data_IF_661995516390
#
_entry.id   IF_661995516390
#
_cell.length_a   1.000
_cell.length_b   1.000
_cell.length_c   1.000
_cell.angle_alpha   90.00
_cell.angle_beta   90.00
_cell.angle_gamma   90.00
#
_symmetry.space_group_name_H-M   'P 1'
#
loop_
_entity.id
_entity.type
_entity.pdbx_description
1 polymer ?
#
# COMPACT_ATOMS: atom_id res chain seq x y z
N UNK A 1 16.28 53.51 24.37
CA UNK A 1 15.83 54.99 24.82
C UNK A 1 14.94 54.19 26.09
N UNK A 2 14.31 54.62 26.71
CA UNK A 2 13.97 53.73 28.50
C UNK A 2 12.47 54.76 28.64
N UNK A 3 11.08 53.15 28.64
CA UNK A 3 10.47 53.21 29.72
C UNK A 3 9.30 54.89 29.12
N UNK A 4 7.95 55.03 29.80
CA UNK A 4 7.31 54.10 30.68
C UNK A 4 5.77 54.00 30.21
N UNK A 5 5.38 53.27 31.06
CA UNK A 5 3.62 53.81 31.81
C UNK A 5 2.21 52.93 31.46
N UNK A 6 1.48 52.84 32.09
CA UNK A 6 1.38 52.26 33.64
C UNK A 6 -0.17 51.38 33.64
N UNK A 7 -0.54 50.82 34.47
CA UNK A 7 -1.24 50.22 35.13
C UNK A 7 -2.73 50.88 34.72
N UNK A 8 -4.26 49.54 34.89
CA UNK A 8 -5.34 50.32 34.90
C UNK A 8 -5.97 48.68 35.44
N UNK A 9 -6.20 48.84 36.80
CA UNK A 9 -7.38 47.85 37.56
C UNK A 9 -8.52 47.84 37.36
N UNK A 10 -9.69 46.96 38.07
CA UNK A 10 -11.32 46.84 38.09
C UNK A 10 -11.96 46.56 36.99
N UNK A 11 -12.62 45.43 36.97
CA UNK A 11 -13.60 44.87 38.25
C UNK A 11 -15.29 45.26 37.58
N UNK A 12 -16.14 44.65 36.87
CA UNK A 12 -17.27 44.72 36.75
C UNK A 12 -17.66 43.04 36.84
N UNK A 13 -19.01 43.18 37.85
CA UNK A 13 -19.55 41.38 38.37
C UNK A 13 -21.26 42.34 37.87
N UNK A 14 -21.30 40.87 37.18
CA UNK A 14 -23.43 40.36 36.59
C UNK A 14 -24.28 41.84 35.84
N UNK A 15 -25.12 41.24 35.77
CA UNK A 15 -25.86 39.93 35.86
C UNK A 15 -26.80 39.83 34.34
N UNK A 16 -27.12 38.05 33.97
CA UNK A 16 -28.11 37.56 33.24
C UNK A 16 -29.08 38.42 31.89
N UNK A 17 -28.75 37.40 30.85
CA UNK A 17 -30.20 37.52 29.75
C UNK A 17 -29.97 36.01 28.80
N UNK A 18 -31.12 35.69 28.98
CA UNK A 18 -30.88 33.95 28.23
C UNK A 18 -31.27 33.84 26.94
N UNK A 19 -30.27 33.46 25.75
CA UNK A 19 -31.05 32.41 25.05
C UNK A 19 -29.79 31.35 24.32
N UNK A 20 -30.07 30.49 24.01
CA UNK A 20 -29.26 29.35 23.91
C UNK A 20 -28.65 29.30 22.65
N UNK A 21 -27.42 28.52 22.71
CA UNK A 21 -26.34 27.71 22.10
C UNK A 21 -25.97 26.51 22.28
N UNK A 22 -26.74 25.36 22.03
CA UNK A 22 -26.66 23.76 22.57
C UNK A 22 -25.20 23.59 21.45
N UNK A 23 -24.43 22.56 21.88
CA UNK A 23 -23.43 21.97 21.38
C UNK A 23 -22.15 22.05 21.41
N UNK A 24 -21.36 20.56 22.25
CA UNK A 24 -20.51 19.88 22.30
C UNK A 24 -18.99 21.33 21.64
N UNK A 25 -18.14 20.92 22.70
CA UNK A 25 -16.72 21.19 22.84
C UNK A 25 -16.32 20.09 21.69
N UNK A 26 -15.71 20.46 20.51
CA UNK A 26 -14.49 20.20 19.69
C UNK A 26 -13.17 19.80 20.07
N UNK A 27 -12.85 18.22 20.43
CA UNK A 27 -11.39 17.79 20.85
C UNK A 27 -11.09 17.62 19.60
N UNK A 28 -9.70 18.40 19.54
CA UNK A 28 -8.94 17.95 18.36
C UNK A 28 -9.13 16.04 18.44
N UNK A 29 -9.77 15.82 17.20
CA UNK A 29 -9.17 13.84 16.70
C UNK A 29 -7.86 13.80 16.94
N UNK A 30 -7.57 12.84 18.23
CA UNK A 30 -6.03 12.48 18.35
C UNK A 30 -6.03 11.43 17.02
N UNK A 31 -5.23 12.05 16.58
CA UNK A 31 -4.54 11.04 14.87
C UNK A 31 -4.32 9.87 15.36
N UNK A 32 -4.78 8.78 15.55
CA UNK A 32 -4.73 7.02 15.66
C UNK A 32 -3.12 6.98 14.86
N UNK A 33 -2.81 6.84 15.74
CA UNK A 33 -1.38 6.64 15.37
C UNK A 33 -0.99 5.33 15.50
N UNK A 34 -1.35 4.40 14.53
CA UNK A 34 -1.38 2.82 14.22
C UNK A 34 0.30 2.72 14.24
N UNK A 35 0.59 1.78 14.91
CA UNK A 35 1.77 1.84 15.33
C UNK A 35 2.46 0.56 14.02
N UNK A 36 3.32 0.73 12.95
CA UNK A 36 3.28 -0.09 12.19
C UNK A 36 3.21 -1.62 12.43
N UNK A 37 2.34 -2.31 11.61
CA UNK A 37 1.96 -3.58 11.99
C UNK A 37 3.11 -4.32 10.76
N UNK A 38 4.19 -4.84 11.08
CA UNK A 38 4.88 -5.67 10.00
C UNK A 38 4.45 -6.53 10.17
N UNK A 39 4.06 -6.71 8.89
CA UNK A 39 3.48 -8.62 8.72
C UNK A 39 4.13 -9.41 7.88
N UNK A 40 4.59 -10.74 7.55
CA UNK A 40 5.30 -11.89 6.78
C UNK A 40 4.44 -11.89 5.35
N UNK A 41 5.38 -11.37 4.82
CA UNK A 41 5.16 -11.46 2.94
C UNK A 41 6.13 -12.59 2.51
N UNK A 42 5.27 -13.56 1.72
CA UNK A 42 6.48 -14.41 1.23
C UNK A 42 6.58 -14.44 -0.22
N UNK A 43 7.32 -13.82 -1.32
CA UNK A 43 7.89 -14.12 -2.77
C UNK A 43 8.58 -14.88 -2.96
N UNK A 44 7.73 -15.53 -4.62
CA UNK A 44 9.31 -16.61 -5.52
C UNK A 44 9.25 -16.21 -6.14
N UNK A 45 10.14 -16.20 -7.18
CA UNK A 45 10.57 -16.62 -8.15
C UNK A 45 11.94 -17.92 -9.10
N UNK A 46 11.06 -18.37 -9.93
CA UNK A 46 11.44 -19.69 -10.10
C UNK A 46 12.21 -20.44 -9.12
N UNK A 47 10.97 -20.86 -8.37
CA UNK A 47 11.54 -21.33 -7.11
C UNK A 47 12.33 -20.73 -6.29
N UNK A 48 13.26 -19.99 -6.56
CA UNK A 48 14.06 -19.35 -5.32
C UNK A 48 12.88 -18.58 -4.43
N UNK A 49 13.05 -18.76 -3.07
CA UNK A 49 11.92 -18.09 -2.17
C UNK A 49 12.43 -17.28 -1.37
N UNK A 50 12.49 -16.31 -0.83
CA UNK A 50 12.36 -15.09 0.13
C UNK A 50 11.27 -14.47 1.09
N UNK A 51 11.14 -14.48 2.39
CA UNK A 51 10.11 -13.90 3.42
C UNK A 51 10.51 -12.88 3.84
N UNK A 52 9.78 -11.69 3.34
CA UNK A 52 10.04 -10.47 3.84
C UNK A 52 9.21 -10.30 5.43
N UNK A 53 9.99 -10.07 6.29
CA UNK A 53 8.47 -9.29 7.41
C UNK A 53 9.26 -7.90 7.64
N UNK A 54 8.16 -6.83 6.74
CA UNK A 54 8.49 -5.43 6.89
C UNK A 54 6.94 -4.99 6.87
N UNK A 55 6.78 -3.37 6.67
CA UNK A 55 5.82 -3.07 6.42
C UNK A 55 4.72 -2.97 5.15
N UNK A 56 3.67 -3.30 5.10
CA UNK A 56 3.10 -3.88 3.91
C UNK A 56 1.60 -2.73 3.93
N UNK A 57 2.11 -1.54 2.25
CA UNK A 57 1.07 -0.44 2.04
C UNK A 57 0.18 -1.20 1.44
N UNK A 58 -1.00 -0.87 1.83
CA UNK A 58 -2.37 -1.86 1.05
C UNK A 58 -3.40 -0.33 0.87
N UNK A 59 -3.27 0.11 -0.57
CA UNK A 59 -3.92 1.44 -0.29
C UNK A 59 -5.59 1.16 -1.48
N UNK A 60 -6.68 1.73 -1.22
CA UNK A 60 -7.28 1.25 -2.04
C UNK A 60 -8.07 2.83 -2.16
N UNK A 61 -8.38 2.32 -3.89
CA UNK A 61 -8.91 3.85 -4.72
C UNK A 61 -9.58 3.17 -6.15
N UNK A 62 -10.61 4.62 -6.52
CA UNK A 62 -11.13 4.01 -8.05
C UNK A 62 -10.32 3.29 -8.84
N UNK A 63 -10.34 2.50 -9.62
CA UNK A 63 -9.62 2.08 -10.59
C UNK A 63 -9.46 3.11 -11.91
N UNK A 64 -8.13 3.32 -12.76
CA UNK A 64 -7.74 3.96 -13.32
C UNK A 64 -7.95 3.41 -14.65
N UNK A 65 -8.86 3.54 -15.48
CA UNK A 65 -8.65 2.99 -16.79
C UNK A 65 -7.85 3.33 -17.66
N UNK A 66 -7.42 4.39 -17.84
CA UNK A 66 -6.06 4.83 -18.24
C UNK A 66 -4.74 4.97 -17.79
N UNK A 67 -4.38 4.15 -16.84
CA UNK A 67 -3.43 4.09 -15.85
C UNK A 67 -2.30 3.37 -16.87
N UNK A 68 -1.00 2.58 -16.50
CA UNK A 68 -0.07 2.36 -17.43
C UNK A 68 0.50 0.97 -16.61
N UNK A 69 -0.35 -0.14 -16.47
CA UNK A 69 -1.34 -0.79 -17.19
C UNK A 69 -2.59 -0.03 -16.99
N UNK A 70 -3.09 -0.58 -17.47
CA UNK A 70 -5.02 0.15 -17.39
C UNK A 70 -5.36 -0.51 -16.36
N UNK A 71 -6.16 -0.42 -15.25
CA UNK A 71 -7.18 -0.86 -14.21
C UNK A 71 -8.55 -1.74 -14.32
N UNK A 72 -8.61 -2.41 -14.06
CA UNK A 72 -10.46 -3.38 -14.15
C UNK A 72 -11.22 -2.75 -13.01
N UNK A 73 -12.27 -3.55 -13.33
CA UNK A 73 -13.36 -3.11 -11.94
C UNK A 73 -13.64 -1.41 -11.61
N UNK A 74 -14.03 -1.59 -10.55
CA UNK A 74 -14.40 -0.37 -9.68
C UNK A 74 -13.74 0.31 -9.07
N UNK A 75 -12.92 -0.65 -8.68
CA UNK A 75 -11.76 -0.74 -7.52
C UNK A 75 -10.26 -1.58 -7.47
N UNK A 76 -9.29 -0.54 -7.02
CA UNK A 76 -8.06 -1.21 -7.25
C UNK A 76 -7.38 -1.02 -6.09
N UNK A 77 -7.27 -2.27 -5.76
CA UNK A 77 -5.98 -2.88 -4.35
C UNK A 77 -4.59 -2.23 -5.10
N UNK A 78 -4.03 -1.60 -4.64
CA UNK A 78 -2.43 -1.54 -4.75
C UNK A 78 -1.66 -1.89 -3.24
N UNK A 79 -1.09 -2.65 -3.47
CA UNK A 79 -0.24 -3.30 -2.65
C UNK A 79 1.38 -3.29 -2.94
N UNK A 80 2.03 -2.60 -2.16
CA UNK A 80 3.68 -2.64 -1.95
C UNK A 80 3.85 -2.90 -0.89
N UNK A 81 5.19 -3.59 -0.81
CA UNK A 81 5.89 -4.30 0.15
C UNK A 81 7.34 -4.28 -0.03
N UNK A 82 8.62 -4.05 0.50
CA UNK A 82 9.75 -4.42 0.22
C UNK A 82 10.58 -4.27 1.30
N UNK A 83 11.55 -4.89 1.44
CA UNK A 83 12.76 -5.47 2.30
C UNK A 83 14.30 -5.02 1.39
N UNK A 84 15.59 -5.50 2.10
CA UNK A 84 16.85 -4.77 1.37
C UNK A 84 16.72 -5.84 0.04
N UNK A 85 16.61 -6.96 -0.02
CA UNK A 85 16.12 -8.84 -0.54
C UNK A 85 15.49 -8.32 -1.95
N UNK A 86 13.93 -8.04 -1.01
CA UNK A 86 12.67 -8.67 -2.19
C UNK A 86 12.19 -6.85 -2.06
N UNK A 87 11.42 -6.61 -3.31
CA UNK A 87 9.80 -5.87 -3.54
C UNK A 87 9.00 -6.31 -4.35
N UNK A 88 7.55 -6.27 -3.82
CA UNK A 88 6.66 -6.62 -4.47
C UNK A 88 5.63 -5.28 -4.85
N UNK A 89 4.96 -5.30 -6.18
CA UNK A 89 4.15 -4.36 -6.31
C UNK A 89 2.69 -4.70 -6.74
N UNK A 90 1.72 -4.52 -6.66
CA UNK A 90 0.48 -5.38 -7.18
C UNK A 90 -0.42 -3.61 -7.06
N UNK A 91 -1.40 -4.08 -8.40
CA UNK A 91 -2.71 -3.67 -8.66
C UNK A 91 -3.41 -4.54 -8.81
N UNK A 92 -4.51 -5.03 -7.93
CA UNK A 92 -5.59 -6.15 -7.89
C UNK A 92 -6.92 -4.86 -7.96
N UNK A 93 -7.54 -5.67 -8.97
CA UNK A 93 -9.23 -5.21 -9.07
C UNK A 93 -10.17 -5.72 -8.16
N UNK A 94 -11.26 -5.32 -7.72
CA UNK A 94 -12.23 -5.98 -7.10
C UNK A 94 -13.21 -6.98 -7.94
N UNK A 95 -13.02 -7.39 -9.04
CA UNK A 95 -13.63 -8.59 -9.63
C UNK A 95 -13.45 -9.46 -8.81
N UNK A 96 -14.26 -10.46 -9.18
CA UNK A 96 -14.58 -12.23 -8.27
C UNK A 96 -14.53 -13.18 -9.43
N UNK A 97 -13.22 -13.53 -8.97
CA UNK A 97 -12.20 -13.70 -8.37
C UNK A 97 -11.20 -11.87 -8.52
N UNK A 98 -10.30 -11.91 -7.96
CA UNK A 98 -9.70 -10.52 -7.67
C UNK A 98 -8.74 -10.81 -8.88
N UNK A 99 -8.69 -9.79 -9.80
CA UNK A 99 -7.78 -9.55 -10.96
C UNK A 99 -6.92 -8.93 -10.74
N UNK A 100 -5.71 -9.67 -11.47
CA UNK A 100 -3.90 -8.42 -11.42
C UNK A 100 -4.16 -7.62 -12.73
N UNK A 101 -3.84 -6.20 -12.75
CA UNK A 101 -4.13 -5.35 -13.67
C UNK A 101 -2.28 -5.30 -13.99
N UNK A 102 -1.47 -5.13 -12.85
CA UNK A 102 -0.33 -4.47 -12.93
C UNK A 102 0.73 -5.43 -11.95
N UNK A 103 1.89 -5.66 -12.23
CA UNK A 103 2.79 -6.55 -11.18
C UNK A 103 4.22 -6.04 -11.47
N UNK A 104 4.95 -5.76 -10.55
CA UNK A 104 6.44 -5.74 -10.34
C UNK A 104 7.06 -7.02 -8.98
N UNK A 105 8.21 -7.24 -9.25
CA UNK A 105 8.51 -7.94 -8.33
C UNK A 105 10.38 -8.44 -8.41
N UNK A 106 10.71 -7.77 -7.47
CA UNK A 106 12.67 -7.69 -7.43
C UNK A 106 12.72 -8.70 -6.27
N UNK A 107 13.63 -10.13 -6.72
CA UNK A 107 14.47 -10.56 -5.96
C UNK A 107 16.00 -10.46 -6.34
N UNK A 108 16.94 -10.37 -4.79
CA UNK A 108 18.23 -9.94 -4.67
C UNK A 108 18.63 -11.45 -3.91
N UNK A 109 19.37 -12.45 -4.58
CA UNK A 109 19.86 -13.30 -4.19
C UNK A 109 21.63 -13.55 -4.66
N UNK A 110 22.17 -13.68 -3.07
CA UNK A 110 23.83 -14.27 -4.18
C UNK A 110 24.29 -14.92 -5.21
N UNK A 111 23.49 -15.00 -5.59
CA UNK A 111 23.61 -15.55 -7.26
C UNK A 111 23.43 -14.38 -8.33
N UNK A 112 22.75 -13.46 -7.96
CA UNK A 112 22.35 -12.19 -8.78
C UNK A 112 21.06 -11.85 -8.47
N UNK A 113 20.40 -10.75 -9.36
CA UNK A 113 18.81 -10.70 -9.31
C UNK A 113 18.09 -10.61 -9.98
N UNK A 114 16.89 -11.13 -9.51
CA UNK A 114 15.51 -11.13 -10.33
C UNK A 114 14.76 -10.25 -10.64
N UNK A 115 14.78 -9.59 -11.41
CA UNK A 115 13.71 -8.45 -11.92
C UNK A 115 12.45 -8.68 -12.78
N UNK A 116 11.39 -8.59 -12.29
CA UNK A 116 10.17 -8.59 -13.21
C UNK A 116 9.73 -7.09 -12.80
N UNK A 117 9.84 -6.51 -14.30
CA UNK A 117 9.46 -4.68 -14.85
C UNK A 117 7.75 -4.82 -13.92
N UNK A 118 7.26 -3.36 -14.16
CA UNK A 118 6.36 -3.31 -13.88
C UNK A 118 5.31 -3.22 -15.09
N UNK A 119 4.40 -4.46 -15.30
CA UNK A 119 3.96 -5.40 -16.28
C UNK A 119 2.40 -5.45 -16.17
N UNK A 120 1.79 -5.65 -17.02
CA UNK A 120 0.26 -5.70 -17.49
C UNK A 120 0.70 -7.25 -17.63
N UNK A 121 -0.79 -7.96 -16.73
CA UNK A 121 -1.36 -9.04 -17.19
C UNK A 121 -1.67 -9.34 -18.80
N UNK A 122 -1.14 -10.52 -20.17
CA UNK A 122 -1.47 -10.52 -21.18
C UNK A 122 -2.93 -11.19 -21.21
N UNK A 123 -3.17 -11.69 -20.47
CA UNK A 123 -4.91 -12.76 -20.37
C UNK A 123 -5.10 -13.01 -18.34
N UNK A 124 -6.46 -13.12 -18.88
CA UNK A 124 -6.75 -13.81 -17.37
C UNK A 124 -6.29 -14.82 -16.41
N UNK A 125 -5.66 -16.23 -17.15
CA UNK A 125 -4.98 -17.07 -16.68
C UNK A 125 -4.01 -17.13 -16.36
N UNK A 126 -2.96 -15.92 -16.90
CA UNK A 126 -1.48 -15.85 -16.87
C UNK A 126 -1.33 -15.48 -15.35
N UNK A 127 -1.74 -14.42 -14.59
CA UNK A 127 -1.89 -14.28 -13.47
C UNK A 127 -3.04 -14.41 -12.09
N UNK A 128 -2.94 -15.41 -11.30
CA UNK A 128 -4.14 -15.77 -11.16
C UNK A 128 -4.10 -15.05 -9.32
N UNK A 129 -5.05 -14.22 -8.68
CA UNK A 129 -5.40 -14.08 -7.57
C UNK A 129 -6.41 -14.60 -7.06
N UNK A 130 -6.32 -15.00 -5.73
CA UNK A 130 -7.14 -15.33 -4.66
C UNK A 130 -6.95 -14.50 -3.33
N UNK A 131 -8.29 -14.47 -2.86
CA UNK A 131 -8.59 -13.24 -1.53
C UNK A 131 -8.84 -14.19 -0.68
N UNK A 132 -8.44 -13.98 0.55
CA UNK A 132 -9.00 -14.30 1.90
C UNK A 132 -8.84 -14.02 3.06
N UNK A 133 -9.96 -12.97 3.07
CA UNK A 133 -10.25 -11.92 4.54
C UNK A 133 -8.97 -11.01 4.16
N UNK A 134 -8.72 -10.96 4.02
CA UNK A 134 -6.78 -9.52 4.33
C UNK A 134 -5.61 -10.19 3.24
N UNK A 135 -5.74 -11.07 2.94
CA UNK A 135 -4.77 -12.17 3.12
C UNK A 135 -4.82 -12.39 0.84
N UNK A 136 -3.85 -12.30 0.11
CA UNK A 136 -3.84 -12.13 -1.40
C UNK A 136 -2.98 -13.05 -1.58
N UNK A 137 -3.20 -14.71 -2.45
CA UNK A 137 -2.00 -14.98 -3.21
C UNK A 137 -2.28 -14.72 -4.19
N UNK A 138 -1.02 -14.20 -4.79
CA UNK A 138 -0.77 -14.19 -6.78
C UNK A 138 0.18 -14.89 -7.39
N UNK A 139 -0.25 -16.16 -8.22
CA UNK A 139 0.32 -16.95 -8.96
C UNK A 139 0.58 -16.72 -9.82
N UNK A 140 1.40 -16.78 -11.25
CA UNK A 140 1.65 -16.38 -12.30
C UNK A 140 3.19 -17.10 -13.14
N UNK A 141 2.92 -16.10 -14.29
CA UNK A 141 4.53 -15.67 -15.19
C UNK A 141 4.35 -14.60 -15.21
N UNK A 142 5.37 -13.91 -15.26
CA UNK A 142 6.29 -12.79 -16.11
C UNK A 142 6.89 -12.92 -16.87
N UNK A 143 7.58 -11.70 -17.44
CA UNK A 143 8.98 -11.55 -18.11
C UNK A 143 9.37 -10.48 -17.10
N UNK A 144 10.96 -11.05 -17.03
CA UNK A 144 11.74 -11.18 -16.41
C UNK A 144 13.47 -10.82 -16.51
N UNK A 145 14.32 -9.74 -15.91
CA UNK A 145 15.73 -10.38 -15.88
C UNK A 145 16.11 -11.03 -15.46
N UNK A 146 17.10 -11.57 -15.52
CA UNK A 146 17.39 -12.93 -14.56
C UNK A 146 19.10 -13.39 -14.53
N UNK A 147 19.70 -13.61 -13.57
CA UNK A 147 20.81 -13.22 -12.98
C UNK A 147 21.67 -14.54 -14.76
N UNK A 148 22.85 -13.57 -15.26
CA UNK A 148 23.71 -14.24 -15.81
C UNK A 148 22.85 -14.50 -17.32
N UNK A 149 22.10 -13.98 -17.31
CA UNK A 149 21.16 -14.03 -19.09
C UNK A 149 20.99 -12.64 -19.52
N UNK A 150 21.19 -12.52 -20.82
CA UNK A 150 20.83 -11.14 -21.61
C UNK A 150 19.08 -11.03 -21.47
N UNK A 151 18.59 -9.82 -21.80
CA UNK A 151 17.58 -9.49 -22.07
C UNK A 151 16.05 -10.27 -21.09
N UNK A 152 14.90 -10.19 -21.28
CA UNK A 152 14.22 -10.56 -20.55
C UNK A 152 13.58 -11.98 -21.02
N UNK A 153 13.37 -13.14 -19.78
CA UNK A 153 12.50 -14.52 -19.93
C UNK A 153 11.06 -14.19 -19.44
N UNK A 154 10.12 -15.13 -20.11
CA UNK A 154 9.21 -15.83 -18.81
C UNK A 154 10.06 -16.55 -17.46
N UNK A 155 9.44 -15.96 -16.35
CA UNK A 155 9.50 -16.52 -15.12
C UNK A 155 8.30 -17.38 -14.50
N UNK A 156 8.48 -18.00 -13.31
CA UNK A 156 6.97 -17.99 -12.66
C UNK A 156 7.53 -17.82 -11.37
N UNK A 157 6.11 -16.98 -11.03
CA UNK A 157 6.18 -16.13 -9.47
C UNK A 157 4.55 -16.38 -8.18
N UNK A 158 5.37 -16.58 -7.00
CA UNK A 158 4.08 -16.72 -6.52
C UNK A 158 4.66 -15.50 -5.43
N UNK A 159 3.71 -15.13 -4.71
CA UNK A 159 3.28 -13.92 -4.11
C UNK A 159 2.51 -13.98 -2.82
N UNK A 160 2.34 -14.16 -1.55
CA UNK A 160 1.73 -14.11 -0.43
C UNK A 160 1.74 -13.20 0.38
N UNK A 161 0.76 -12.41 0.79
CA UNK A 161 1.02 -10.74 1.39
C UNK A 161 -0.58 -10.78 1.84
N UNK A 162 -0.34 -10.23 3.34
CA UNK A 162 -1.52 -9.76 4.08
C UNK A 162 -1.55 -8.34 4.15
N UNK A 163 -3.04 -7.52 4.10
CA UNK A 163 -2.80 -6.04 4.36
C UNK A 163 -3.28 -6.35 5.72
N UNK A 164 -3.13 -4.61 6.37
CA UNK A 164 -2.92 -4.73 8.05
C UNK A 164 -4.66 -4.60 8.48
#
# INVERSE_FOLDING_TARGET
MTNPYILGAAGIVLVAGLSGCSGNGGQPASTTSSTPVSVTTTVMIDGNKHTMTARVDCTNSAAEPNASPPESGDLTTRIRVQDDTASVSLALSDEKPPMVDGFAISLTLPTGQYQLPYQATKSATQVLATKEDKSYTVTGTGEATTPGQSGTRPVTFGVHVTCP
#
